data_IF_907887741918
#
_entry.id   IF_907887741918
#
_cell.length_a   1.000
_cell.length_b   1.000
_cell.length_c   1.000
_cell.angle_alpha   90.00
_cell.angle_beta   90.00
_cell.angle_gamma   90.00
#
_symmetry.space_group_name_H-M   'P 1'
#
loop_
_entity.id
_entity.type
_entity.pdbx_description
1 polymer ?
#
# COMPACT_ATOMS: atom_id res chain seq x y z
N UNK A 1 48.26 -35.80 34.07
CA UNK A 1 47.30 -35.86 32.94
C UNK A 1 47.75 -33.89 32.63
N UNK A 2 48.30 -33.85 31.54
CA UNK A 2 49.10 -32.53 31.57
C UNK A 2 47.83 -31.45 30.77
N UNK A 3 47.59 -30.65 31.09
CA UNK A 3 46.36 -29.18 30.82
C UNK A 3 46.53 -29.08 29.24
N UNK A 4 48.01 -29.42 28.62
CA UNK A 4 48.36 -29.79 27.32
C UNK A 4 47.09 -30.82 26.42
N UNK A 5 46.98 -31.65 27.26
CA UNK A 5 46.38 -32.75 26.97
C UNK A 5 44.77 -32.33 26.67
N UNK A 6 44.34 -31.67 27.71
CA UNK A 6 42.76 -31.13 28.22
C UNK A 6 42.35 -30.20 27.06
N UNK A 7 43.69 -29.44 26.62
CA UNK A 7 43.25 -28.95 25.60
C UNK A 7 43.24 -28.93 23.90
N UNK A 8 43.63 -30.16 23.68
CA UNK A 8 43.74 -31.15 22.16
C UNK A 8 42.71 -31.90 22.11
N UNK A 9 42.07 -32.09 23.39
CA UNK A 9 40.25 -32.76 23.22
C UNK A 9 39.18 -32.09 23.62
N UNK A 10 39.50 -30.53 23.35
CA UNK A 10 38.24 -29.82 23.49
C UNK A 10 37.91 -29.23 22.19
N UNK A 11 38.92 -29.28 21.22
CA UNK A 11 38.76 -28.75 19.85
C UNK A 11 38.68 -29.75 18.85
N UNK A 12 38.30 -30.78 18.93
CA UNK A 12 37.96 -31.77 17.96
C UNK A 12 36.33 -32.38 18.19
N UNK A 13 35.67 -31.91 18.79
CA UNK A 13 34.11 -32.03 19.19
C UNK A 13 33.63 -30.87 18.48
N UNK A 14 33.49 -29.87 17.69
CA UNK A 14 32.81 -28.69 17.51
C UNK A 14 32.96 -28.26 16.01
N UNK A 15 32.44 -29.65 15.10
CA UNK A 15 32.37 -29.67 13.64
C UNK A 15 31.27 -30.80 13.43
N UNK A 16 30.09 -30.61 13.62
CA UNK A 16 29.00 -31.62 12.77
C UNK A 16 27.31 -30.57 13.26
N UNK A 17 26.97 -30.50 12.32
CA UNK A 17 25.10 -29.93 12.08
C UNK A 17 25.32 -28.86 11.49
N UNK A 18 25.53 -28.54 10.37
CA UNK A 18 24.93 -27.74 9.51
C UNK A 18 24.52 -28.04 8.79
N UNK A 19 23.45 -29.64 8.47
CA UNK A 19 22.46 -29.93 7.55
C UNK A 19 21.44 -28.89 7.38
N UNK A 20 21.61 -27.45 6.70
CA UNK A 20 20.48 -26.78 6.53
C UNK A 20 19.52 -27.97 5.04
N UNK A 21 18.43 -27.68 5.69
CA UNK A 21 17.26 -28.03 4.71
C UNK A 21 17.06 -27.06 4.07
N UNK A 22 17.88 -27.33 2.84
CA UNK A 22 17.16 -26.38 1.38
C UNK A 22 15.83 -27.16 1.28
N UNK A 23 14.88 -26.21 2.06
CA UNK A 23 12.96 -26.21 1.23
C UNK A 23 13.21 -25.75 -0.46
N UNK A 24 13.80 -26.68 -0.95
CA UNK A 24 13.40 -26.20 -2.73
C UNK A 24 12.03 -25.61 -2.57
N UNK A 25 11.76 -24.04 -2.70
CA UNK A 25 10.54 -23.75 -2.90
C UNK A 25 11.05 -23.75 -4.60
N UNK A 26 9.64 -24.77 -5.00
CA UNK A 26 9.01 -24.61 -6.40
C UNK A 26 8.70 -23.21 -6.85
N UNK A 27 9.62 -22.80 -7.64
CA UNK A 27 8.72 -21.27 -8.31
C UNK A 27 7.62 -21.71 -8.55
N UNK A 28 6.41 -21.34 -8.21
CA UNK A 28 5.35 -21.09 -8.53
C UNK A 28 5.17 -20.12 -9.66
N UNK A 29 4.85 -19.85 -10.88
CA UNK A 29 4.66 -19.40 -12.19
C UNK A 29 3.95 -17.96 -11.55
N UNK A 30 4.16 -16.88 -12.00
CA UNK A 30 3.50 -16.04 -11.74
C UNK A 30 2.11 -16.23 -12.27
N UNK A 31 1.30 -15.90 -11.83
CA UNK A 31 -0.40 -16.17 -11.85
C UNK A 31 -0.33 -14.63 -12.86
N UNK A 32 -0.97 -14.53 -14.23
CA UNK A 32 -0.80 -13.86 -15.22
C UNK A 32 -1.61 -12.67 -14.52
N UNK A 33 -1.21 -11.97 -13.77
CA UNK A 33 -1.73 -11.07 -13.23
C UNK A 33 -2.13 -9.99 -14.60
N UNK A 34 -3.27 -9.80 -15.36
CA UNK A 34 -3.44 -8.55 -16.20
C UNK A 34 -3.44 -7.69 -15.49
N UNK A 35 -2.41 -6.74 -15.86
CA UNK A 35 -2.72 -5.24 -15.32
C UNK A 35 -3.36 -4.91 -16.00
N UNK A 36 -4.65 -4.50 -15.74
CA UNK A 36 -5.57 -3.59 -16.52
C UNK A 36 -4.82 -2.31 -16.42
N UNK A 37 -4.02 -1.94 -17.33
CA UNK A 37 -3.45 -0.41 -17.00
C UNK A 37 -4.58 0.42 -16.62
N UNK A 38 -4.15 1.19 -15.44
CA UNK A 38 -5.13 2.24 -14.80
C UNK A 38 -5.52 3.32 -15.89
N UNK A 39 -7.01 3.11 -16.60
CA UNK A 39 -7.46 3.86 -17.29
C UNK A 39 -7.13 5.59 -16.55
N UNK A 40 -6.41 6.12 -17.05
CA UNK A 40 -6.45 7.93 -16.53
C UNK A 40 -7.94 8.06 -16.55
N UNK A 41 -8.55 8.07 -15.18
CA UNK A 41 -9.78 8.89 -15.32
C UNK A 41 -9.93 10.03 -16.33
N UNK A 42 -10.88 10.25 -17.00
CA UNK A 42 -11.50 11.21 -17.11
C UNK A 42 -11.78 12.39 -16.91
N UNK A 43 -11.61 14.08 -16.91
CA UNK A 43 -12.11 14.72 -15.61
C UNK A 43 -13.52 14.82 -15.51
N UNK A 44 -14.21 15.22 -14.61
CA UNK A 44 -15.68 15.30 -14.48
C UNK A 44 -16.47 15.64 -15.81
N UNK A 45 -16.95 15.34 -16.58
CA UNK A 45 -17.31 15.75 -17.64
C UNK A 45 -19.18 16.11 -17.63
N UNK A 46 -19.63 15.81 -15.74
CA UNK A 46 -20.82 16.20 -15.53
C UNK A 46 -21.32 17.98 -15.22
N UNK A 47 -21.93 18.27 -16.01
CA UNK A 47 -22.46 19.57 -15.70
C UNK A 47 -23.56 19.67 -14.86
N UNK A 48 -24.25 18.26 -14.37
CA UNK A 48 -25.01 18.60 -13.23
C UNK A 48 -24.55 18.37 -11.83
N UNK A 49 -25.24 18.42 -11.22
CA UNK A 49 -24.89 18.22 -9.57
C UNK A 49 -25.84 16.75 -9.41
N UNK A 50 -24.71 16.35 -8.47
CA UNK A 50 -24.07 14.91 -8.51
C UNK A 50 -25.81 14.39 -7.63
N UNK A 51 -26.04 13.41 -7.53
CA UNK A 51 -27.18 12.59 -7.13
C UNK A 51 -26.32 12.04 -6.05
N UNK A 52 -27.55 10.79 -5.00
CA UNK A 52 -27.05 9.95 -4.14
C UNK A 52 -26.09 8.27 -4.54
N UNK A 53 -26.89 8.37 -5.69
CA UNK A 53 -26.70 6.81 -6.55
C UNK A 53 -25.68 7.42 -7.59
N UNK A 54 -24.86 8.48 -7.87
CA UNK A 54 -23.68 8.72 -8.68
C UNK A 54 -22.62 8.03 -7.86
N UNK A 55 -22.64 7.92 -6.51
CA UNK A 55 -21.13 7.11 -6.02
C UNK A 55 -20.88 5.75 -6.58
N UNK A 56 -21.83 5.22 -6.67
CA UNK A 56 -22.18 3.63 -7.45
C UNK A 56 -22.27 3.75 -9.33
N UNK A 57 -22.66 5.04 -9.57
CA UNK A 57 -23.07 4.99 -11.22
C UNK A 57 -21.53 5.76 -12.10
N UNK A 58 -21.46 6.50 -10.92
CA UNK A 58 -20.47 7.11 -12.12
C UNK A 58 -19.37 6.84 -11.47
N UNK A 59 -18.45 6.75 -12.66
CA UNK A 59 -16.82 5.54 -13.35
C UNK A 59 -15.99 6.39 -12.31
N UNK A 60 -15.95 7.98 -12.14
CA UNK A 60 -14.99 8.58 -11.44
C UNK A 60 -15.25 8.29 -10.09
N UNK A 61 -16.32 8.67 -9.31
CA UNK A 61 -16.66 8.37 -8.04
C UNK A 61 -16.53 6.81 -7.50
N UNK A 62 -16.39 5.81 -8.48
CA UNK A 62 -16.52 4.62 -8.14
C UNK A 62 -14.93 4.21 -7.67
N UNK A 63 -13.87 5.17 -8.28
CA UNK A 63 -12.69 5.11 -7.74
C UNK A 63 -12.42 5.60 -6.39
N UNK A 64 -12.38 4.99 -5.52
CA UNK A 64 -12.23 4.82 -3.95
C UNK A 64 -11.05 4.88 -3.34
N UNK A 65 -9.69 4.27 -4.23
CA UNK A 65 -9.00 3.97 -3.61
C UNK A 65 -7.56 4.87 -4.33
N UNK A 66 -6.41 4.77 -3.62
CA UNK A 66 -5.93 6.66 -4.06
C UNK A 66 -4.45 4.99 -3.73
N UNK A 67 -3.54 5.19 -5.01
CA UNK A 67 -2.15 4.44 -4.08
C UNK A 67 -1.00 5.47 -4.55
N UNK A 68 0.05 5.23 -3.63
CA UNK A 68 0.98 6.49 -3.18
C UNK A 68 2.17 4.95 -3.89
N UNK A 69 3.83 5.72 -4.14
CA UNK A 69 4.90 5.45 -4.30
C UNK A 69 5.23 5.11 -3.01
N UNK A 70 6.70 4.30 -2.78
CA UNK A 70 7.08 3.37 -1.82
C UNK A 70 7.37 4.47 -1.54
N UNK A 71 7.51 4.17 0.16
CA UNK A 71 7.44 5.97 1.28
C UNK A 71 7.57 7.17 0.85
N UNK A 72 6.12 7.55 -0.10
CA UNK A 72 5.64 8.66 -0.42
C UNK A 72 4.52 9.07 0.09
N UNK A 73 3.82 10.21 0.48
CA UNK A 73 2.62 10.59 0.92
C UNK A 73 2.11 11.61 -0.22
N UNK A 74 2.95 11.80 -1.21
CA UNK A 74 2.32 13.12 -2.22
C UNK A 74 1.36 12.43 -3.07
N UNK A 75 0.33 13.05 -3.66
CA UNK A 75 -0.22 12.97 -4.26
C UNK A 75 -0.16 12.59 -6.04
N UNK A 76 -0.42 11.73 -6.18
CA UNK A 76 0.33 11.41 -8.26
C UNK A 76 -0.92 12.31 -8.67
N UNK A 77 -0.63 12.93 -9.69
CA UNK A 77 -0.99 13.71 -11.03
C UNK A 77 -1.92 12.69 -11.11
N UNK A 78 -2.36 11.44 -11.50
CA UNK A 78 -3.31 10.78 -12.46
C UNK A 78 -4.93 10.84 -11.22
N UNK A 79 -4.59 10.77 -9.57
CA UNK A 79 -5.84 11.01 -8.69
C UNK A 79 -6.18 12.30 -8.46
N UNK A 80 -5.49 13.39 -9.18
CA UNK A 80 -5.67 14.65 -8.51
C UNK A 80 -7.34 14.53 -9.28
N UNK A 81 -7.58 14.44 -10.82
CA UNK A 81 -8.95 14.18 -11.34
C UNK A 81 -9.86 13.55 -10.90
N UNK A 82 -9.19 12.27 -9.88
CA UNK A 82 -10.36 11.56 -9.02
C UNK A 82 -10.78 12.26 -7.98
N UNK A 83 -9.99 13.60 -7.29
CA UNK A 83 -10.10 13.89 -6.03
C UNK A 83 -11.03 15.43 -6.70
N UNK A 84 -10.90 15.81 -8.01
CA UNK A 84 -11.78 16.99 -8.31
C UNK A 84 -12.96 15.95 -8.76
N UNK A 85 -13.65 15.39 -8.50
CA UNK A 85 -14.87 14.15 -8.58
C UNK A 85 -15.61 14.54 -7.57
N UNK A 86 -14.60 13.80 -6.42
CA UNK A 86 -15.17 13.51 -5.14
C UNK A 86 -15.36 15.04 -4.19
N UNK A 87 -14.60 15.92 -4.47
CA UNK A 87 -14.40 17.63 -3.85
C UNK A 87 -15.78 18.08 -4.85
N UNK A 88 -16.27 17.61 -5.71
CA UNK A 88 -17.26 18.10 -6.77
C UNK A 88 -18.85 17.26 -5.65
N UNK A 89 -18.87 15.93 -5.44
CA UNK A 89 -19.99 15.44 -4.74
C UNK A 89 -20.03 15.75 -3.67
N UNK A 90 -19.05 16.19 -2.86
CA UNK A 90 -19.10 16.72 -1.69
C UNK A 90 -19.32 17.99 -0.99
N UNK A 91 -19.42 18.89 -2.51
CA UNK A 91 -20.08 20.33 -2.69
C UNK A 91 -21.46 19.71 -2.65
N UNK A 92 -21.76 19.24 -3.71
CA UNK A 92 -22.78 19.02 -4.60
C UNK A 92 -24.02 18.67 -2.91
N UNK A 93 -23.39 17.44 -2.04
CA UNK A 93 -24.04 17.45 -1.10
C UNK A 93 -23.45 17.44 0.37
N UNK A 94 -23.69 18.50 0.97
CA UNK A 94 -23.00 19.09 1.76
C UNK A 94 -23.24 18.27 3.05
N UNK A 95 -24.49 17.50 3.43
CA UNK A 95 -24.84 16.44 4.34
C UNK A 95 -24.20 15.35 4.01
N UNK A 96 -23.10 14.57 3.19
CA UNK A 96 -22.43 14.02 3.51
C UNK A 96 -21.30 13.81 3.95
N UNK A 97 -20.76 12.36 4.42
CA UNK A 97 -19.63 11.95 5.26
C UNK A 97 -18.63 11.73 4.55
N UNK A 98 -16.74 12.20 4.39
CA UNK A 98 -16.23 11.00 4.14
C UNK A 98 -15.47 10.87 5.33
N UNK A 99 -15.18 9.40 5.23
CA UNK A 99 -13.98 8.52 5.97
C UNK A 99 -12.80 8.11 5.35
N UNK A 100 -11.46 8.50 5.68
CA UNK A 100 -10.46 8.40 5.20
C UNK A 100 -9.02 7.70 5.95
N UNK A 101 -9.40 6.21 5.39
CA UNK A 101 -8.45 5.37 6.20
C UNK A 101 -6.95 5.33 5.20
N UNK A 102 -5.82 6.06 5.64
CA UNK A 102 -4.56 5.83 5.13
C UNK A 102 -4.16 4.67 5.38
N UNK A 103 -2.88 4.02 4.48
CA UNK A 103 -2.28 2.91 5.13
C UNK A 103 -1.09 3.23 4.53
N UNK A 104 0.30 2.05 5.40
CA UNK A 104 1.40 1.67 4.51
C UNK A 104 1.19 0.85 4.61
N UNK A 105 2.36 0.03 3.72
CA UNK A 105 2.54 -1.57 3.84
C UNK A 105 3.62 -1.96 5.01
N UNK A 106 4.06 -3.32 5.06
CA UNK A 106 4.61 -3.93 6.26
C UNK A 106 6.36 -4.02 6.17
N UNK A 107 6.41 -3.05 5.48
CA UNK A 107 7.81 -2.81 5.25
C UNK A 107 8.18 -1.74 6.41
N UNK A 108 9.17 -1.96 6.89
CA UNK A 108 9.48 -0.98 8.41
C UNK A 108 8.53 -1.27 9.18
N UNK A 109 9.38 -0.13 10.40
CA UNK A 109 8.61 -0.23 11.65
C UNK A 109 7.06 0.36 11.77
N UNK A 110 6.08 -0.06 12.96
CA UNK A 110 4.75 -0.14 12.92
C UNK A 110 4.69 1.47 13.06
N UNK A 111 5.44 1.60 14.03
CA UNK A 111 5.23 3.86 14.15
C UNK A 111 5.48 4.27 13.23
N UNK A 112 6.52 3.89 12.17
CA UNK A 112 6.97 4.79 10.78
C UNK A 112 5.41 5.04 10.05
N UNK A 113 5.32 3.53 10.06
CA UNK A 113 4.15 2.90 8.95
C UNK A 113 2.65 3.61 9.61
N UNK A 114 2.76 3.90 10.88
CA UNK A 114 1.09 4.68 11.00
C UNK A 114 1.46 6.10 10.97
N UNK A 115 2.42 6.44 11.08
CA UNK A 115 2.53 7.67 10.85
C UNK A 115 2.33 8.30 9.37
N UNK A 116 3.45 7.61 8.69
CA UNK A 116 3.26 7.14 6.95
C UNK A 116 1.58 7.55 6.43
N UNK A 117 0.75 6.23 6.96
CA UNK A 117 -0.38 6.20 6.61
C UNK A 117 -1.46 7.64 7.49
N UNK A 118 -0.99 8.46 7.86
CA UNK A 118 -1.35 9.74 8.77
C UNK A 118 -1.20 10.67 7.50
N UNK A 119 -0.06 10.54 6.81
CA UNK A 119 0.06 11.64 6.32
C UNK A 119 0.05 11.64 4.47
N UNK A 120 -0.49 10.55 4.12
CA UNK A 120 -1.04 9.85 3.15
C UNK A 120 -2.97 10.27 3.49
N UNK A 121 -3.32 10.02 4.61
CA UNK A 121 -4.84 10.47 4.33
C UNK A 121 -4.77 11.82 4.87
N UNK A 122 -4.06 12.51 5.08
CA UNK A 122 -4.18 14.14 5.05
C UNK A 122 -3.94 14.88 3.50
N UNK A 123 -3.01 13.91 3.01
CA UNK A 123 -2.67 14.66 1.62
C UNK A 123 -4.19 14.58 0.63
N UNK A 124 -4.67 13.15 1.09
CA UNK A 124 -6.00 12.91 0.27
C UNK A 124 -6.81 14.31 0.73
N UNK A 125 -6.89 14.39 2.23
CA UNK A 125 -8.19 15.05 2.51
C UNK A 125 -7.71 16.72 2.31
N UNK A 126 -6.49 16.72 1.81
CA UNK A 126 -5.93 18.40 1.24
C UNK A 126 -6.72 18.26 -0.47
N UNK A 127 -6.91 17.53 -1.04
CA UNK A 127 -7.19 17.58 -2.52
C UNK A 127 -8.45 17.47 -2.40
N UNK A 128 -9.39 17.42 -0.98
CA UNK A 128 -11.02 17.62 -1.26
C UNK A 128 -11.31 18.69 -1.01
#
# INVERSE_FOLDING_TARGET
MNNTTRVLMLSLMSVAVLAGCKKDVKPTPPADTTTTAPTTPTAPTTSGVYGPNDLDTDACLRQRVVYFDLDQDALKPEFQAIMGCHAKYLRDRPSSRLSLGGHADKRGSREYNLVLGERRGNAVNSAL
#
